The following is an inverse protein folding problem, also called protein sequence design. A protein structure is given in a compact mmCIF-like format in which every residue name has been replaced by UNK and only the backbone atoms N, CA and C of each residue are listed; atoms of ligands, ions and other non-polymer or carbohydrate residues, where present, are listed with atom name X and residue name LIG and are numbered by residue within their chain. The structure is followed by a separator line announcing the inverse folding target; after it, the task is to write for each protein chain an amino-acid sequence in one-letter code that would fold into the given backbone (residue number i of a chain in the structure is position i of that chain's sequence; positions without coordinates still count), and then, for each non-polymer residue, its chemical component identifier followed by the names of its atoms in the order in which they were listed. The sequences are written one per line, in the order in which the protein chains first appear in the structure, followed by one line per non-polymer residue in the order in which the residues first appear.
data_IF_259705467601
#
_entry.id   IF_259705467601
#
_cell.length_a   1.000
_cell.length_b   1.000
_cell.length_c   1.000
_cell.angle_alpha   90.00
_cell.angle_beta   90.00
_cell.angle_gamma   90.00
#
_symmetry.space_group_name_H-M   'P 1'
#
loop_
_entity.id
_entity.type
_entity.pdbx_description
1 polymer ?
#
# COMPACT_ATOMS: atom_id res chain seq x y z
N UNK A 1 -12.74 -0.33 20.67
CA UNK A 1 -11.46 -1.30 20.64
C UNK A 1 -10.53 -0.57 20.99
N UNK A 2 -8.96 -1.10 21.05
CA UNK A 2 -7.75 -0.34 20.97
C UNK A 2 -7.46 -0.60 19.48
N UNK A 3 -6.51 0.66 19.17
CA UNK A 3 -6.53 0.32 17.54
C UNK A 3 -5.90 -0.47 16.75
N UNK A 4 -4.97 -1.36 17.74
CA UNK A 4 -4.15 -2.37 17.03
C UNK A 4 -4.57 -3.74 18.59
N UNK A 5 -4.44 -4.84 17.42
CA UNK A 5 -4.12 -5.93 18.48
C UNK A 5 -2.71 -6.41 19.05
N UNK A 6 -2.75 -7.24 20.51
CA UNK A 6 -1.69 -7.43 20.65
C UNK A 6 -0.35 -7.77 19.26
N UNK A 7 -0.79 -9.08 18.28
CA UNK A 7 0.35 -8.93 17.30
C UNK A 7 0.80 -7.50 16.50
N UNK A 8 -0.40 -6.88 16.34
CA UNK A 8 -0.63 -5.59 15.40
C UNK A 8 0.80 -4.37 16.52
N UNK A 9 0.88 -4.48 17.62
CA UNK A 9 1.93 -3.40 18.36
C UNK A 9 3.05 -4.58 18.45
N UNK A 10 3.38 -5.96 18.36
CA UNK A 10 4.66 -6.23 18.35
C UNK A 10 5.03 -6.10 17.09
N UNK A 11 4.58 -6.39 16.11
CA UNK A 11 4.85 -5.69 14.36
C UNK A 11 5.58 -4.24 14.76
N UNK A 12 4.81 -3.06 15.10
CA UNK A 12 5.23 -1.95 15.35
C UNK A 12 6.16 -1.87 16.17
N UNK A 13 7.00 -2.40 17.19
CA UNK A 13 8.30 -2.35 17.95
C UNK A 13 9.33 -2.78 17.08
N UNK A 14 8.59 -4.18 15.72
CA UNK A 14 10.24 -4.29 15.11
C UNK A 14 10.18 -3.55 14.01
N UNK A 15 9.11 -3.57 13.42
CA UNK A 15 9.42 -2.57 11.96
C UNK A 15 10.47 -1.25 12.11
N UNK A 16 10.78 -0.61 13.21
CA UNK A 16 12.31 0.40 13.03
C UNK A 16 13.36 -0.71 12.93
N UNK A 17 13.47 -1.57 13.61
CA UNK A 17 14.69 -2.30 13.35
C UNK A 17 14.64 -2.70 11.64
N UNK A 18 13.66 -3.41 11.30
CA UNK A 18 13.45 -4.38 10.15
C UNK A 18 13.54 -3.35 9.00
N UNK A 19 13.28 -2.17 9.07
CA UNK A 19 13.17 -1.10 8.22
C UNK A 19 14.95 -0.40 8.15
N UNK A 20 15.14 -0.33 8.78
CA UNK A 20 16.98 0.30 9.24
C UNK A 20 17.82 -1.14 8.14
N UNK A 21 17.45 -2.41 8.61
CA UNK A 21 17.98 -3.47 7.85
C UNK A 21 17.87 -3.61 6.76
N UNK A 22 16.73 -2.71 5.70
CA UNK A 22 16.88 -2.63 4.16
C UNK A 22 17.30 -1.10 3.94
N UNK A 23 16.97 -0.07 4.33
CA UNK A 23 17.94 1.15 4.26
C UNK A 23 19.12 1.04 4.56
N UNK A 24 19.85 0.04 4.16
CA UNK A 24 21.28 0.17 4.04
C UNK A 24 21.91 1.04 3.39
N UNK A 25 22.47 2.24 3.94
CA UNK A 25 23.35 2.94 3.98
C UNK A 25 24.52 2.71 2.25
N UNK A 26 24.98 3.58 1.37
CA UNK A 26 26.10 3.09 1.00
C UNK A 26 27.17 3.20 1.72
N UNK A 27 28.42 2.33 1.96
CA UNK A 27 29.24 2.19 2.89
C UNK A 27 30.00 3.75 3.48
N UNK A 28 29.88 4.00 4.56
CA UNK A 28 30.12 5.47 4.71
C UNK A 28 29.90 6.54 4.59
N UNK A 29 28.00 6.43 4.46
CA UNK A 29 26.95 7.53 4.10
C UNK A 29 26.47 7.43 5.68
N UNK A 30 25.65 8.49 5.58
CA UNK A 30 24.51 8.30 6.39
C UNK A 30 23.19 7.57 6.04
N UNK A 31 22.57 6.68 6.87
CA UNK A 31 21.05 6.06 5.85
C UNK A 31 20.72 7.13 5.09
N UNK A 32 20.21 6.97 3.51
CA UNK A 32 19.35 7.35 3.05
C UNK A 32 17.95 7.81 3.67
N UNK A 33 17.74 9.14 3.90
CA UNK A 33 16.40 10.07 4.20
C UNK A 33 15.26 8.92 3.38
N UNK A 34 14.57 8.59 4.78
CA UNK A 34 13.20 8.14 4.37
C UNK A 34 11.93 9.20 4.88
N UNK A 35 11.22 9.41 3.87
CA UNK A 35 9.94 10.01 3.94
C UNK A 35 9.06 8.86 4.74
N UNK A 36 8.43 8.96 5.95
CA UNK A 36 7.49 7.97 6.01
C UNK A 36 5.77 8.46 6.30
N UNK A 37 5.23 8.02 5.31
CA UNK A 37 3.78 8.74 5.15
C UNK A 37 2.86 7.56 5.71
N UNK A 38 1.89 8.27 6.55
CA UNK A 38 0.91 7.51 6.97
C UNK A 38 -1.01 8.12 6.76
N UNK A 39 -1.37 7.26 6.93
CA UNK A 39 -3.20 7.95 7.09
C UNK A 39 -3.70 8.56 7.97
N UNK A 40 -4.49 9.20 8.50
CA UNK A 40 -4.93 9.64 9.29
C UNK A 40 -5.36 9.33 10.57
N UNK A 41 -6.01 7.47 10.36
CA UNK A 41 -6.35 6.91 11.21
C UNK A 41 -4.78 6.48 12.25
N UNK A 42 -5.51 6.17 13.63
CA UNK A 42 -4.58 5.98 14.60
C UNK A 42 -4.02 4.78 14.30
N UNK A 43 -4.34 3.99 13.54
CA UNK A 43 -3.73 2.50 13.57
C UNK A 43 -2.32 2.67 12.48
N UNK A 44 -2.40 3.54 11.32
CA UNK A 44 -1.11 3.73 10.45
C UNK A 44 0.00 4.83 11.28
N UNK A 45 -0.61 5.89 12.38
CA UNK A 45 0.12 6.86 13.26
C UNK A 45 1.10 5.58 13.99
N UNK A 46 0.34 5.25 14.56
CA UNK A 46 0.47 4.09 16.19
C UNK A 46 1.89 3.47 16.05
N UNK A 47 1.33 2.52 14.40
CA UNK A 47 2.74 1.88 13.66
C UNK A 47 3.42 2.07 13.34
N UNK A 48 3.60 3.23 12.69
CA UNK A 48 4.84 4.48 12.17
C UNK A 48 5.46 4.77 13.16
N UNK A 49 5.00 5.14 14.48
CA UNK A 49 5.73 5.90 15.39
C UNK A 49 6.58 5.66 15.94
N UNK A 50 7.49 4.33 16.55
CA UNK A 50 8.87 4.33 16.54
C UNK A 50 10.05 4.05 15.45
N UNK A 51 9.69 4.95 14.36
CA UNK A 51 10.13 4.87 12.90
C UNK A 51 10.57 5.74 13.28
N UNK A 52 12.32 5.95 13.37
CA UNK A 52 13.31 7.48 13.59
C UNK A 52 13.04 7.82 12.47
N UNK A 53 12.58 8.46 11.48
CA UNK A 53 12.09 9.33 10.48
C UNK A 53 11.26 10.15 10.34
N UNK A 54 11.43 11.65 9.37
CA UNK A 54 10.20 12.17 9.51
C UNK A 54 9.13 12.12 9.03
N UNK A 55 7.32 12.36 9.65
CA UNK A 55 6.66 11.33 9.73
C UNK A 55 5.24 12.65 8.72
N UNK A 56 4.73 12.25 8.02
CA UNK A 56 3.72 12.69 7.41
C UNK A 56 2.39 12.05 7.74
N UNK A 57 1.41 12.64 7.45
CA UNK A 57 -0.16 12.24 7.47
C UNK A 57 -0.99 12.97 6.20
N UNK A 58 -1.17 11.91 5.30
CA UNK A 58 -1.92 12.16 4.39
C UNK A 58 -3.55 11.60 4.41
N UNK A 59 -4.12 12.99 4.52
CA UNK A 59 -5.79 12.08 4.24
C UNK A 59 -6.31 10.99 3.19
N UNK A 60 -5.44 11.15 2.35
CA UNK A 60 -5.49 10.49 1.00
C UNK A 60 -5.08 9.12 1.35
N UNK A 61 -4.57 8.70 1.70
CA UNK A 61 -4.28 7.46 2.32
C UNK A 61 -4.56 6.68 3.65
N UNK A 62 -6.26 7.03 4.28
CA UNK A 62 -7.02 6.54 4.69
C UNK A 62 -7.85 5.53 3.96
N UNK A 63 -8.09 4.74 4.39
CA UNK A 63 -8.85 2.94 4.25
C UNK A 63 -10.32 3.58 3.26
N UNK A 64 -10.76 2.80 2.01
CA UNK A 64 -11.83 2.47 1.61
C UNK A 64 -12.96 3.00 2.64
N UNK A 65 -13.84 3.83 2.53
CA UNK A 65 -14.95 4.51 3.09
C UNK A 65 -15.93 3.23 2.82
N UNK A 66 -16.30 2.50 3.82
CA UNK A 66 -17.67 1.44 4.06
C UNK A 66 -18.95 1.84 4.01
N UNK A 67 -19.27 3.16 4.21
CA UNK A 67 -20.28 3.78 4.34
C UNK A 67 -21.24 2.90 5.19
N UNK A 68 -22.45 2.58 4.84
CA UNK A 68 -23.20 2.27 5.78
C UNK A 68 -23.22 0.66 6.36
N UNK A 69 -21.70 -0.17 5.87
CA UNK A 69 -21.31 -1.38 5.86
C UNK A 69 -20.42 -1.16 7.15
N UNK A 70 -19.78 0.03 7.31
CA UNK A 70 -18.76 0.47 8.07
C UNK A 70 -18.72 -0.10 9.52
N UNK A 71 -17.37 -1.15 10.01
CA UNK A 71 -17.57 -2.12 11.34
C UNK A 71 -18.54 -3.51 11.40
N UNK A 72 -19.34 -3.60 10.09
CA UNK A 72 -19.20 -4.99 9.70
C UNK A 72 -18.71 -5.68 9.25
N UNK A 73 -18.73 -6.92 9.75
CA UNK A 73 -17.87 -8.07 8.62
C UNK A 73 -18.60 -8.55 7.55
N UNK A 74 -18.27 -9.19 6.94
CA UNK A 74 -18.22 -9.84 5.26
C UNK A 74 -19.38 -10.79 5.17
N UNK A 75 -19.49 -11.31 6.91
CA UNK A 75 -20.60 -12.10 6.74
C UNK A 75 -21.83 -11.45 7.44
N UNK A 76 -21.63 -10.35 7.77
CA UNK A 76 -23.02 -9.44 8.16
C UNK A 76 -23.48 -8.60 7.28
N UNK A 77 -22.82 -8.26 6.60
CA UNK A 77 -22.79 -7.79 4.97
C UNK A 77 -24.10 -8.78 4.52
N UNK A 78 -23.53 -9.99 3.96
CA UNK A 78 -24.13 -10.51 3.37
C UNK A 78 -25.47 -11.36 3.68
N UNK A 79 -25.22 -10.67 5.63
CA UNK A 79 -26.92 -11.73 5.91
C UNK A 79 -27.59 -10.35 6.15
N UNK A 80 -27.08 -9.56 6.08
CA UNK A 80 -28.14 -7.98 6.37
C UNK A 80 -28.48 -6.99 5.16
N UNK A 81 -27.52 -7.40 4.48
CA UNK A 81 -27.47 -6.14 3.08
C UNK A 81 -26.91 -7.36 1.99
N UNK A 82 -27.54 -8.07 1.38
CA UNK A 82 -27.05 -9.39 0.75
C UNK A 82 -27.29 -8.72 -1.09
N UNK A 83 -27.85 -7.97 -1.29
CA UNK A 83 -28.34 -7.14 -2.35
C UNK A 83 -26.88 -6.64 -2.89
N UNK A 84 -26.44 -5.58 -1.42
CA UNK A 84 -25.29 -4.86 -1.63
C UNK A 84 -23.79 -5.74 -1.62
N UNK A 85 -23.97 -7.14 -1.20
CA UNK A 85 -23.15 -8.00 -1.30
C UNK A 85 -22.57 -8.80 -2.88
N UNK A 86 -23.72 -9.28 -3.22
CA UNK A 86 -23.84 -9.32 -4.85
C UNK A 86 -23.70 -8.27 -5.60
N UNK A 87 -23.85 -7.24 -5.75
CA UNK A 87 -23.39 -5.71 -6.34
C UNK A 87 -22.27 -6.00 -6.52
N UNK A 88 -21.16 -5.97 -5.12
CA UNK A 88 -20.00 -5.94 -4.83
C UNK A 88 -19.02 -7.32 -5.00
N UNK A 89 -19.60 -8.09 -5.26
CA UNK A 89 -19.06 -9.65 -5.89
C UNK A 89 -18.81 -9.60 -6.93
N UNK A 90 -20.06 -8.70 -8.20
CA UNK A 90 -20.12 -8.65 -9.32
C UNK A 90 -19.10 -7.74 -10.16
N UNK A 91 -19.10 -6.30 -9.85
CA UNK A 91 -17.88 -5.78 -9.64
C UNK A 91 -17.30 -4.99 -8.36
N UNK A 92 -15.83 -5.57 -8.04
CA UNK A 92 -15.73 -5.15 -6.57
C UNK A 92 -15.04 -3.47 -7.30
N UNK A 93 -14.49 -3.36 -8.41
CA UNK A 93 -13.78 -2.49 -9.13
C UNK A 93 -15.09 -1.20 -8.76
N UNK A 94 -15.81 -0.78 -9.61
CA UNK A 94 -16.71 0.15 -9.34
C UNK A 94 -17.54 -0.29 -8.79
N UNK A 95 -18.12 -1.12 -7.84
CA UNK A 95 -19.32 -0.78 -6.67
C UNK A 95 -18.67 0.54 -5.84
N UNK A 96 -19.45 1.31 -5.50
CA UNK A 96 -19.64 2.23 -4.20
C UNK A 96 -20.18 1.83 -3.44
N UNK A 97 -19.97 1.85 -1.94
CA UNK A 97 -20.22 1.28 -1.68
C UNK A 97 -21.78 2.79 -0.92
N UNK A 98 -23.05 2.48 -0.77
CA UNK A 98 -24.08 3.16 -0.58
C UNK A 98 -23.17 4.41 1.02
N UNK A 99 -23.19 5.76 0.79
CA UNK A 99 -22.59 6.91 1.68
C UNK A 99 -20.85 6.53 1.70
N UNK A 100 -19.94 5.70 0.75
CA UNK A 100 -19.06 5.56 1.03
C UNK A 100 -18.27 5.73 -0.65
N UNK A 101 -17.21 4.89 -0.46
CA UNK A 101 -16.40 4.50 -1.83
C UNK A 101 -16.25 3.58 -2.52
N UNK A 102 -16.05 3.90 -4.02
CA UNK A 102 -15.67 2.45 -4.49
C UNK A 102 -13.81 2.45 -5.22
N UNK A 103 -12.86 0.98 -5.57
CA UNK A 103 -11.64 0.99 -5.66
C UNK A 103 -11.64 2.26 -6.54
N UNK A 104 -12.68 2.75 -7.69
CA UNK A 104 -11.66 3.73 -8.41
C UNK A 104 -11.64 5.26 -7.85
N UNK A 105 -12.78 5.49 -6.90
CA UNK A 105 -12.64 6.58 -6.22
C UNK A 105 -11.32 6.86 -5.11
N UNK A 106 -11.05 5.44 -4.61
CA UNK A 106 -10.01 5.64 -3.48
C UNK A 106 -8.81 5.61 -4.80
N UNK A 107 -8.44 5.10 -5.92
CA UNK A 107 -7.62 5.24 -7.16
C UNK A 107 -7.67 6.64 -7.44
N UNK A 108 -8.71 7.36 -8.00
CA UNK A 108 -8.48 8.94 -8.11
C UNK A 108 -8.02 9.84 -6.50
N UNK A 109 -8.30 9.60 -5.18
CA UNK A 109 -8.03 10.53 -5.09
C UNK A 109 -6.26 10.07 -4.06
N UNK A 110 -5.60 9.23 -5.20
CA UNK A 110 -4.51 8.69 -4.79
C UNK A 110 -3.49 9.46 -5.69
N UNK A 111 -4.01 9.94 -6.78
CA UNK A 111 -3.00 11.08 -7.74
C UNK A 111 -2.42 12.10 -6.80
N UNK A 112 -2.84 12.08 -6.44
CA UNK A 112 -1.95 13.34 -5.55
C UNK A 112 -0.86 13.12 -4.74
N UNK A 113 -0.94 11.92 -3.97
CA UNK A 113 0.32 10.96 -3.40
C UNK A 113 1.09 9.89 -4.33
N UNK A 114 0.61 9.72 -5.24
CA UNK A 114 1.88 9.17 -6.55
C UNK A 114 2.62 10.16 -7.01
N UNK A 115 1.57 11.23 -7.13
CA UNK A 115 2.48 12.34 -7.88
C UNK A 115 3.75 12.69 -7.07
N UNK A 116 3.52 13.24 -5.59
CA UNK A 116 4.18 12.99 -4.66
C UNK A 116 5.54 11.95 -4.60
N UNK A 117 5.38 10.69 -4.88
CA UNK A 117 6.42 9.56 -4.75
C UNK A 117 6.90 9.79 -5.78
N UNK A 118 6.37 9.81 -6.75
CA UNK A 118 7.13 10.14 -8.07
C UNK A 118 8.32 11.10 -8.08
N UNK A 119 7.92 12.25 -7.32
CA UNK A 119 8.83 13.49 -7.36
C UNK A 119 9.66 13.61 -6.49
N UNK A 120 9.32 12.37 -5.49
CA UNK A 120 10.82 12.65 -4.37
C UNK A 120 11.65 12.20 -4.75
N UNK A 121 12.82 12.28 -4.17
CA UNK A 121 14.21 11.10 -4.39
C UNK A 121 14.89 10.96 -3.36
N UNK A 122 14.11 10.42 -2.10
CA UNK A 122 14.08 9.84 -1.38
C UNK A 122 13.42 8.82 -1.01
N UNK A 123 13.79 7.63 -0.25
CA UNK A 123 12.99 6.30 -0.13
C UNK A 123 11.11 6.78 0.62
N UNK A 124 10.48 6.49 0.16
CA UNK A 124 9.23 6.66 0.62
C UNK A 124 8.64 5.45 1.85
N UNK A 125 8.57 5.40 2.72
CA UNK A 125 8.05 4.35 3.40
C UNK A 125 6.08 4.64 3.67
N UNK A 126 5.48 3.99 3.30
CA UNK A 126 3.80 4.71 3.42
C UNK A 126 3.41 3.18 4.39
N UNK A 127 3.03 3.56 5.37
CA UNK A 127 2.13 2.73 6.28
C UNK A 127 0.49 3.26 6.43
N UNK A 128 -0.64 2.32 5.33
CA UNK A 128 -1.72 2.26 5.24
C UNK A 128 -2.30 1.09 5.02
N UNK A 129 -3.29 0.93 4.30
CA UNK A 129 -4.34 0.11 4.67
C UNK A 129 -4.76 -0.63 3.22
N UNK A 130 -5.30 -1.43 2.98
CA UNK A 130 -5.51 -3.37 2.43
C UNK A 130 -6.07 -2.44 0.94
N UNK A 131 -7.05 -1.41 0.63
CA UNK A 131 -7.64 -1.21 -0.20
C UNK A 131 -6.48 -0.38 -1.23
N UNK A 132 -6.33 0.71 0.17
CA UNK A 132 -5.06 1.87 -0.62
C UNK A 132 -3.99 1.19 -1.04
N UNK A 133 -3.43 0.63 -0.05
CA UNK A 133 -1.85 -0.35 -0.44
C UNK A 133 -2.01 -1.07 -1.50
N UNK A 134 -3.05 -1.64 -2.18
CA UNK A 134 -3.57 -2.51 -3.71
C UNK A 134 -3.73 -1.71 -4.57
N UNK A 135 -4.31 -0.27 -4.48
CA UNK A 135 -4.01 0.61 -5.55
C UNK A 135 -3.04 0.95 -5.89
N UNK A 136 -1.98 1.72 -4.84
CA UNK A 136 -0.84 2.41 -4.76
C UNK A 136 -0.19 0.88 -5.55
N UNK A 137 0.15 0.29 -5.08
CA UNK A 137 1.01 -1.27 -5.74
C UNK A 137 0.64 -1.55 -7.39
N UNK A 138 -0.88 -1.65 -7.68
CA UNK A 138 -1.31 -1.90 -9.00
C UNK A 138 -0.75 -0.71 -9.75
N UNK A 139 -0.94 0.62 -9.13
CA UNK A 139 -0.24 1.59 -10.21
C UNK A 139 1.67 1.31 -10.27
N UNK A 140 2.20 1.11 -9.53
CA UNK A 140 3.51 0.95 -9.46
C UNK A 140 4.25 -0.32 -9.78
N UNK A 141 3.44 -1.50 -9.96
CA UNK A 141 3.57 -2.42 -10.50
C UNK A 141 2.82 -2.74 -12.04
N UNK A 142 2.28 -1.91 -12.64
CA UNK A 142 1.38 -1.60 -13.72
C UNK A 142 0.89 -2.73 -14.02
N UNK A 143 -0.39 -3.15 -12.54
CA UNK A 143 -1.45 -4.25 -12.55
C UNK A 143 -2.65 -3.65 -13.55
N UNK A 144 -3.34 -4.72 -14.28
CA UNK A 144 -4.61 -4.55 -15.00
C UNK A 144 -5.56 -3.86 -13.65
N UNK A 145 -6.56 -2.77 -14.21
CA UNK A 145 -7.94 -2.29 -13.09
C UNK A 145 -8.44 -3.57 -12.61
N UNK A 146 -8.58 -4.40 -13.15
CA UNK A 146 -9.35 -5.43 -12.74
C UNK A 146 -8.88 -6.17 -11.57
N UNK A 147 -8.06 -6.51 -11.86
CA UNK A 147 -6.85 -7.02 -10.46
C UNK A 147 -6.66 -6.31 -9.24
N UNK A 148 -6.50 -5.29 -9.53
CA UNK A 148 -6.41 -4.05 -8.15
C UNK A 148 -7.28 -4.48 -6.95
N UNK A 149 -8.42 -4.86 -6.77
CA UNK A 149 -9.60 -5.21 -5.97
C UNK A 149 -8.54 -6.39 -4.80
N UNK A 150 -8.21 -7.47 -6.05
CA UNK A 150 -7.62 -8.50 -5.74
C UNK A 150 -6.18 -8.87 -5.76
N UNK A 151 -5.24 -7.89 -5.39
CA UNK A 151 -4.01 -8.03 -5.34
C UNK A 151 -4.17 -8.30 -3.93
N UNK A 152 -2.92 -9.43 -3.47
CA UNK A 152 -2.41 -9.84 -2.31
C UNK A 152 -1.57 -8.74 -0.97
N UNK A 153 -2.16 -8.33 -0.44
CA UNK A 153 -1.29 -7.33 0.30
C UNK A 153 -1.68 -7.80 1.72
N UNK A 154 -0.87 -8.86 2.46
CA UNK A 154 -1.34 -9.34 3.58
C UNK A 154 -0.81 -8.06 4.59
N UNK A 155 -0.97 -8.71 5.78
CA UNK A 155 -0.42 -8.24 7.32
C UNK A 155 1.13 -8.40 7.41
N UNK A 156 1.51 -7.40 7.95
CA UNK A 156 2.66 -7.35 8.77
C UNK A 156 4.16 -7.93 7.47
N UNK A 157 3.87 -7.57 6.67
CA UNK A 157 4.23 -8.13 5.97
C UNK A 157 5.39 -6.06 5.00
N UNK A 158 6.62 -5.76 4.66
CA UNK A 158 7.21 -5.00 4.21
C UNK A 158 7.21 -5.46 2.61
N UNK A 159 6.84 -4.49 1.88
CA UNK A 159 6.52 -4.88 0.15
C UNK A 159 7.65 -3.62 -0.49
N UNK A 160 8.75 -4.25 -0.55
CA UNK A 160 10.05 -3.23 -1.28
C UNK A 160 9.74 -2.93 -2.87
N UNK A 161 9.29 -1.67 -3.32
CA UNK A 161 9.43 -1.16 -4.76
C UNK A 161 10.39 -1.02 -4.94
N UNK A 162 11.66 -1.48 -6.29
CA UNK A 162 12.93 -1.08 -6.60
C UNK A 162 12.96 -0.35 -8.06
N UNK A 163 12.26 0.87 -8.29
CA UNK A 163 12.60 1.09 -9.73
C UNK A 163 13.59 0.60 -10.47
N UNK A 164 13.85 0.12 -11.71
CA UNK A 164 14.63 -0.60 -12.38
C UNK A 164 15.13 0.25 -13.90
N UNK A 165 16.26 0.29 -14.27
CA UNK A 165 16.73 1.16 -15.30
C UNK A 165 16.37 0.98 -17.26
N UNK A 166 15.36 -0.27 -16.89
CA UNK A 166 14.51 -0.45 -18.01
C UNK A 166 13.03 0.49 -17.45
N UNK A 167 12.25 0.59 -16.37
CA UNK A 167 10.87 1.44 -15.97
C UNK A 167 10.15 0.39 -15.89
N UNK A 168 10.54 -0.72 -15.52
CA UNK A 168 9.80 -1.86 -14.15
C UNK A 168 10.34 -1.30 -12.62
N UNK A 169 9.34 -1.84 -12.10
CA UNK A 169 9.48 -2.08 -10.73
C UNK A 169 10.13 -3.58 -9.98
N UNK A 170 10.78 -3.65 -9.61
CA UNK A 170 11.48 -5.09 -8.95
C UNK A 170 10.66 -4.85 -7.82
N UNK A 171 10.15 -6.27 -6.91
CA UNK A 171 9.36 -6.20 -5.96
C UNK A 171 10.19 -7.40 -5.04
N UNK A 172 10.14 -6.61 -3.50
CA UNK A 172 10.81 -8.29 -2.90
C UNK A 172 9.63 -7.67 -1.37
N UNK A 173 9.19 -9.07 -0.84
CA UNK A 173 8.71 -9.07 0.46
C UNK A 173 8.98 -9.58 1.64
N UNK A 174 9.15 -8.95 2.40
CA UNK A 174 9.64 -9.50 3.65
C UNK A 174 8.40 -9.37 5.10
N UNK A 175 7.85 -10.96 5.08
CA UNK A 175 6.80 -11.58 6.20
C UNK A 175 7.56 -11.49 7.24
N UNK A 176 7.39 -10.62 8.11
CA UNK A 176 7.30 -10.47 9.78
C UNK A 176 6.39 -11.64 10.65
N UNK A 177 7.30 -12.58 10.85
CA UNK A 177 6.57 -14.17 11.81
C UNK A 177 6.23 -13.70 13.16
N UNK A 178 5.67 -12.16 13.12
CA UNK A 178 5.50 -11.80 14.84
C UNK A 178 4.75 -12.73 15.99
N UNK A 179 4.75 -13.82 16.00
CA UNK A 179 4.06 -14.75 16.59
C UNK A 179 5.37 -15.38 17.50
N UNK A 180 6.50 -15.54 16.04
CA UNK A 180 7.76 -16.47 16.69
C UNK A 180 8.79 -15.36 17.33
N UNK A 181 8.41 -13.95 16.53
CA UNK A 181 9.16 -12.82 17.35
C UNK A 181 8.49 -12.43 18.71
N UNK A 182 7.25 -12.38 19.30
CA UNK A 182 6.56 -12.24 20.61
C UNK A 182 6.91 -13.53 21.52
N UNK A 183 7.04 -14.44 20.98
CA UNK A 183 7.74 -15.57 21.64
C UNK A 183 9.17 -15.62 22.26
N UNK A 184 9.63 -14.80 21.40
CA UNK A 184 11.24 -14.18 21.43
C UNK A 184 11.60 -13.22 22.30
N UNK A 185 10.41 -12.19 21.80
CA UNK A 185 10.58 -11.19 23.14
C UNK A 185 10.12 -11.12 24.76
N UNK A 186 9.23 -12.79 25.14
CA UNK A 186 9.18 -13.21 26.30
C UNK A 186 10.23 -14.02 26.56
N UNK A 187 11.43 -14.47 25.94
CA UNK A 187 12.26 -14.81 26.37
C UNK A 187 13.31 -14.61 26.19
N UNK A 188 13.87 -12.95 25.55
CA UNK A 188 14.92 -12.09 25.77
C UNK A 188 14.97 -10.88 26.71
N UNK A 189 14.47 -11.31 28.01
CA UNK A 189 14.54 -10.93 29.09
C UNK A 189 16.10 -10.74 29.80
N UNK A 190 17.07 -11.40 29.12
CA UNK A 190 18.20 -11.11 29.78
C UNK A 190 19.36 -11.09 28.53
N UNK A 191 20.19 -10.32 28.89
CA UNK A 191 21.73 -10.12 28.11
C UNK A 191 21.56 -9.41 26.54
N UNK A 192 22.28 -8.45 26.37
CA UNK A 192 22.89 -7.75 25.59
C UNK A 192 24.30 -7.73 24.88
N UNK A 193 24.56 -7.15 23.69
CA UNK A 193 25.76 -7.19 23.14
C UNK A 193 26.04 -6.58 21.39
N UNK A 194 26.98 -5.66 21.36
CA UNK A 194 27.40 -5.32 19.70
C UNK A 194 28.27 -5.84 18.81
N UNK A 195 27.85 -5.39 17.69
CA UNK A 195 28.53 -4.81 16.40
C UNK A 195 29.46 -5.31 15.42
N UNK A 196 29.72 -5.47 13.90
CA UNK A 196 30.46 -5.27 13.36
C UNK A 196 30.22 -5.98 12.20
N UNK A 197 30.60 -5.78 10.63
CA UNK A 197 30.69 -4.09 9.80
C UNK A 197 32.43 -4.91 8.97
N UNK A 198 32.49 -4.82 7.35
CA UNK A 198 31.78 -4.39 6.56
C UNK A 198 32.54 -4.63 5.45
N UNK A 199 32.07 -4.22 4.01
CA UNK A 199 33.09 -3.78 2.67
C UNK A 199 32.05 -3.70 1.36
N UNK A 200 32.72 -3.07 0.25
CA UNK A 200 31.92 -2.50 -0.61
C UNK A 200 32.35 -2.19 -1.68
N UNK A 201 31.82 -2.30 -3.05
CA UNK A 201 32.33 -1.18 -4.65
C UNK A 201 30.81 -1.15 -4.83
N UNK A 202 29.46 0.00 -5.60
CA UNK A 202 30.59 0.79 -6.60
C UNK A 202 30.38 0.18 -8.12
N UNK A 203 29.81 1.52 -9.67
CA UNK A 203 28.86 2.43 -9.10
C UNK A 203 28.84 2.64 -10.90
N UNK A 204 27.76 3.88 -11.15
CA UNK A 204 27.36 4.66 -12.72
C UNK A 204 26.99 3.74 -13.05
N UNK A 205 25.76 5.24 -14.02
CA UNK A 205 24.54 5.29 -14.91
C UNK A 205 24.50 6.11 -15.83
N UNK A 206 23.25 6.05 -17.03
CA UNK A 206 23.59 7.19 -17.68
C UNK A 206 22.14 7.23 -18.35
N UNK A 207 21.83 8.46 -19.66
CA UNK A 207 20.63 9.42 -19.28
C UNK A 207 19.03 9.58 -20.08
N UNK A 208 18.62 10.20 -19.29
CA UNK A 208 17.15 10.18 -19.26
C UNK A 208 16.33 10.27 -20.56
N UNK A 209 15.53 9.43 -21.06
CA UNK A 209 14.37 9.71 -22.07
C UNK A 209 13.30 10.86 -21.30
N UNK A 210 11.95 10.67 -21.81
CA UNK A 210 10.54 10.68 -20.98
C UNK A 210 10.89 10.33 -19.90
N UNK A 211 10.04 10.81 -18.48
CA UNK A 211 10.30 10.29 -17.56
C UNK A 211 9.33 8.90 -17.79
N UNK A 212 10.07 7.91 -16.38
CA UNK A 212 9.21 6.49 -16.40
C UNK A 212 7.78 6.77 -15.72
N UNK A 213 8.18 7.80 -15.08
CA UNK A 213 6.91 8.38 -14.32
C UNK A 213 5.60 8.91 -15.11
N UNK A 214 5.87 10.01 -16.22
CA UNK A 214 4.69 9.75 -17.37
C UNK A 214 4.62 8.78 -17.92
N UNK A 215 5.54 7.52 -18.41
CA UNK A 215 4.60 6.46 -19.15
C UNK A 215 3.79 5.50 -18.32
N UNK A 216 4.25 5.31 -16.76
CA UNK A 216 3.10 4.47 -15.85
C UNK A 216 1.77 5.72 -15.88
N UNK A 217 1.95 7.11 -15.34
CA UNK A 217 1.01 7.69 -15.64
C UNK A 217 0.15 7.27 -17.00
N UNK A 218 0.85 7.68 -18.10
CA UNK A 218 -0.19 7.64 -19.22
C UNK A 218 -0.57 6.36 -19.55
N UNK A 219 -0.15 5.17 -19.12
CA UNK A 219 -0.76 3.89 -19.26
C UNK A 219 -1.38 3.49 -18.01
N UNK A 220 -1.20 3.74 -16.95
CA UNK A 220 -2.83 4.12 -15.87
C UNK A 220 -3.77 4.47 -16.67
N UNK A 221 -3.25 5.91 -16.74
CA UNK A 221 -5.16 7.21 -17.29
C UNK A 221 -5.71 6.43 -18.78
N UNK A 222 -4.68 5.31 -19.16
CA UNK A 222 -4.99 4.87 -20.46
C UNK A 222 -5.91 3.78 -20.59
N UNK A 223 -5.73 2.50 -19.08
CA UNK A 223 -6.53 1.74 -18.44
C UNK A 223 -7.79 3.10 -17.66
N UNK A 224 -7.98 3.68 -17.03
CA UNK A 224 -9.17 4.28 -16.29
C UNK A 224 -10.14 4.93 -17.88
N UNK A 225 -9.54 5.33 -19.07
CA UNK A 225 -10.08 6.12 -20.17
C UNK A 225 -10.73 4.75 -21.08
N UNK A 226 -10.03 3.45 -21.04
CA UNK A 226 -10.54 2.65 -21.86
C UNK A 226 -11.25 1.72 -20.65
N UNK A 227 -11.35 1.68 -19.91
CA UNK A 227 -12.35 0.88 -18.33
C UNK A 227 -13.64 1.75 -18.18
N UNK A 228 -13.57 3.10 -18.85
CA UNK A 228 -14.44 4.27 -18.59
C UNK A 228 -15.28 4.08 -19.94
N UNK A 229 -14.77 3.88 -21.19
CA UNK A 229 -15.32 3.69 -22.34
C UNK A 229 -16.31 2.23 -22.48
N UNK A 230 -15.88 1.55 -22.11
CA UNK A 230 -16.53 -0.03 -22.01
C UNK A 230 -17.30 -0.29 -21.33
N UNK A 231 -17.48 0.92 -20.15
CA UNK A 231 -18.95 1.34 -19.26
C UNK A 231 -20.40 2.16 -19.60
N UNK A 232 -19.89 2.71 -20.77
CA UNK A 232 -20.68 3.98 -21.16
C UNK A 232 -21.76 2.63 -22.30
N UNK A 233 -21.04 1.85 -22.85
CA UNK A 233 -21.43 0.64 -24.09
C UNK A 233 -22.85 -0.01 -23.37
N UNK A 234 -22.31 -0.14 -21.21
CA UNK A 234 -23.13 -0.97 -21.16
C UNK A 234 -24.93 -0.62 -20.38
N UNK A 235 -25.03 0.93 -20.55
CA UNK A 235 -26.22 1.76 -20.16
C UNK A 235 -27.14 1.67 -21.43
N UNK A 236 -28.03 0.77 -22.07
CA UNK A 236 -28.80 0.44 -22.74
C UNK A 236 -29.64 -0.33 -21.80
N UNK A 237 -30.91 0.52 -20.79
CA UNK A 237 -31.97 -0.01 -20.03
C UNK A 237 -32.57 -0.66 -21.26
N UNK A 238 -32.67 -0.66 -22.42
CA UNK A 238 -34.10 -1.33 -23.38
C UNK A 238 -34.13 -2.33 -23.89
N UNK A 239 -33.54 -3.66 -23.34
CA UNK A 239 -33.85 -5.34 -24.15
C UNK A 239 -33.89 -6.08 -23.36
N UNK A 240 -35.01 -5.99 -22.60
CA UNK A 240 -35.97 -7.51 -22.35
C UNK A 240 -35.96 -8.50 -23.87
N UNK A 241 -36.31 -9.43 -23.60
CA UNK A 241 -36.20 -10.80 -23.88
C UNK A 241 -35.47 -11.36 -24.98
N UNK A 242 -35.67 -12.91 -24.87
CA UNK A 242 -37.01 -13.58 -24.64
C UNK A 242 -36.18 -14.56 -23.35
#
# INVERSE_FOLDING_TARGET
PPPHSYRGQVYARLLPQILMDRVVPLAGSAPPPVAVWTSTLARTIITASGLPFPKVQWKALDEIQAGICEGMTYREIAARLPGEYELRRRDKLRYRYPSGESYMDVIQRLDPVISEVERERECVCIVAHQAVLRALYGYFMNRPLAEVPSLNIPLHTIMELTPQPDGTMAETRFEVDVDLAAAREGLAGDGGGEKGGDHQKAARGMPRSASLAELRAKSFVRQLDAFGRLSSDSDDPGRLMP
#
